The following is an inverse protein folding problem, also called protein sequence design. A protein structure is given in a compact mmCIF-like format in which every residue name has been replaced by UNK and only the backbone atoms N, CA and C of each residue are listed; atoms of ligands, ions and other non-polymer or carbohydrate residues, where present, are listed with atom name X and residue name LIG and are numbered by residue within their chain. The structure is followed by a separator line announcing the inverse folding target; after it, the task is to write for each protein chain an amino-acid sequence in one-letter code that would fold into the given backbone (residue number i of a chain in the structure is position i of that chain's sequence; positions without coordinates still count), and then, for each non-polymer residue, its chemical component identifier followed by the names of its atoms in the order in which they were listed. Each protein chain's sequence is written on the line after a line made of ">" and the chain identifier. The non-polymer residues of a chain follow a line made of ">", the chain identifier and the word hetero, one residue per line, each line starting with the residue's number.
data_IF_690637366152
#
_entry.id   IF_690637366152
#
_cell.length_a   1.000
_cell.length_b   1.000
_cell.length_c   1.000
_cell.angle_alpha   90.00
_cell.angle_beta   90.00
_cell.angle_gamma   90.00
#
_symmetry.space_group_name_H-M   'P 1'
#
loop_
_entity.id
_entity.type
_entity.pdbx_description
1 polymer ?
#
# COMPACT_ATOMS: atom_id res chain seq x y z
N UNK A 1 -3.14 15.87 12.67
CA UNK A 1 -1.77 15.21 12.46
C UNK A 1 -0.97 15.26 11.42
N UNK A 2 0.55 15.80 11.87
CA UNK A 2 1.53 16.43 11.05
C UNK A 2 1.88 15.52 9.42
N UNK A 3 1.89 14.05 9.76
CA UNK A 3 1.68 13.65 8.85
C UNK A 3 0.97 13.58 7.78
N UNK A 4 -0.46 13.67 8.17
CA UNK A 4 -2.07 13.46 6.91
C UNK A 4 -1.86 14.87 6.81
N UNK A 5 -0.81 15.68 7.46
CA UNK A 5 -1.49 17.29 6.89
C UNK A 5 -0.52 17.72 5.84
N UNK A 6 0.96 17.70 6.12
CA UNK A 6 1.56 17.30 5.43
C UNK A 6 1.37 16.68 3.82
N UNK A 7 1.12 15.33 3.76
CA UNK A 7 0.34 14.04 2.46
C UNK A 7 -0.65 15.03 1.78
N UNK A 8 -1.65 15.57 2.72
CA UNK A 8 -3.05 16.01 2.16
C UNK A 8 -2.38 17.77 1.26
N UNK A 9 -1.58 18.52 2.18
CA UNK A 9 -1.66 20.00 2.11
C UNK A 9 -0.32 20.52 0.86
N UNK A 10 0.73 19.49 1.17
CA UNK A 10 2.05 19.83 0.48
C UNK A 10 1.88 19.09 -1.01
N UNK A 11 1.24 17.74 -0.59
CA UNK A 11 1.61 16.40 -1.91
C UNK A 11 0.00 16.27 -2.34
N UNK A 12 -0.74 16.74 -1.98
CA UNK A 12 -2.43 16.92 -2.44
C UNK A 12 -2.53 15.79 -2.45
N UNK A 13 -2.54 14.41 -1.96
CA UNK A 13 -2.93 12.76 -1.40
C UNK A 13 -4.09 12.95 -0.80
N UNK A 14 -5.07 12.44 -1.23
CA UNK A 14 -6.06 11.58 -0.62
C UNK A 14 -5.80 10.84 0.17
N UNK A 15 -6.87 11.08 1.51
CA UNK A 15 -7.02 10.52 2.79
C UNK A 15 -8.15 9.27 2.67
N UNK A 16 -7.57 8.09 2.33
CA UNK A 16 -8.51 6.89 2.77
C UNK A 16 -8.61 6.57 3.89
N UNK A 17 -9.70 6.02 4.07
CA UNK A 17 -10.38 4.99 5.74
C UNK A 17 -10.86 3.59 5.25
N UNK A 18 -10.44 2.75 5.27
CA UNK A 18 -10.95 1.62 4.70
C UNK A 18 -10.79 0.69 6.07
N UNK A 19 -11.88 -0.55 5.81
CA UNK A 19 -11.87 -1.12 7.17
C UNK A 19 -10.16 -2.28 7.33
N UNK A 20 -10.52 -3.24 8.43
CA UNK A 20 -8.95 -3.67 8.13
C UNK A 20 -9.15 -5.37 8.08
N UNK A 21 -10.39 -5.79 7.40
CA UNK A 21 -10.25 -6.96 6.04
C UNK A 21 -10.69 -6.66 5.21
N UNK A 22 -10.21 -7.42 4.07
CA UNK A 22 -9.88 -7.41 2.57
C UNK A 22 -11.20 -8.57 2.31
N UNK A 23 -11.69 -7.62 0.94
CA UNK A 23 -12.85 -7.94 0.38
C UNK A 23 -12.26 -8.92 -0.75
N UNK A 24 -12.42 -10.21 -0.65
CA UNK A 24 -11.95 -11.33 -1.45
C UNK A 24 -12.57 -10.98 -3.18
N UNK A 25 -13.65 -10.75 -3.52
CA UNK A 25 -14.17 -10.69 -5.04
C UNK A 25 -13.17 -9.38 -5.55
N UNK A 26 -13.07 -8.12 -4.48
CA UNK A 26 -12.37 -7.49 -5.16
C UNK A 26 -10.71 -7.44 -5.31
N UNK A 27 -10.24 -7.90 -4.83
CA UNK A 27 -8.77 -9.11 -4.55
C UNK A 27 -8.61 -9.58 -5.98
N UNK A 28 -9.59 -10.42 -5.88
CA UNK A 28 -9.73 -11.49 -6.85
C UNK A 28 -9.99 -10.65 -8.55
N UNK A 29 -11.11 -9.62 -8.32
CA UNK A 29 -10.74 -8.90 -9.97
C UNK A 29 -9.71 -8.14 -10.00
N UNK A 30 -8.56 -8.02 -9.52
CA UNK A 30 -7.14 -6.97 -9.72
C UNK A 30 -6.16 -8.85 -9.70
N UNK A 31 -6.27 -9.47 -9.61
CA UNK A 31 -5.29 -10.90 -9.71
C UNK A 31 -4.71 -11.19 -8.01
N UNK A 32 -5.33 -10.55 -7.06
CA UNK A 32 -4.62 -10.68 -6.01
C UNK A 32 -5.00 -11.80 -5.10
N UNK A 33 -4.43 -12.62 -5.17
CA UNK A 33 -5.13 -13.87 -4.62
C UNK A 33 -5.13 -13.73 -2.68
N UNK A 34 -6.27 -14.01 -2.56
CA UNK A 34 -6.75 -14.14 -0.76
C UNK A 34 -5.38 -14.78 0.12
N UNK A 35 -4.60 -14.01 0.36
CA UNK A 35 -3.66 -14.65 1.21
C UNK A 35 -3.80 -15.69 2.61
N UNK A 36 -3.07 -16.86 3.00
CA UNK A 36 -3.57 -16.91 4.16
C UNK A 36 -3.38 -16.33 5.92
N UNK A 37 -4.11 -15.12 5.21
CA UNK A 37 -4.25 -14.64 6.83
C UNK A 37 -4.92 -14.87 7.63
N UNK A 38 -5.04 -14.15 8.95
CA UNK A 38 -5.71 -14.59 10.13
C UNK A 38 -7.19 -14.72 9.73
N UNK A 39 -8.12 -15.54 10.15
CA UNK A 39 -9.43 -15.58 9.62
C UNK A 39 -10.53 -15.18 11.08
N UNK A 40 -11.51 -14.43 10.42
CA UNK A 40 -12.84 -14.24 11.58
C UNK A 40 -13.24 -15.50 11.74
N UNK A 41 -13.43 -16.21 13.35
CA UNK A 41 -13.86 -17.36 13.03
C UNK A 41 -15.52 -17.47 13.13
N UNK A 42 -16.09 -16.62 13.07
CA UNK A 42 -17.56 -16.35 12.48
C UNK A 42 -17.46 -15.19 11.79
N UNK A 43 -17.13 -15.28 10.72
CA UNK A 43 -17.66 -14.22 9.37
C UNK A 43 -19.24 -15.04 9.12
N UNK A 44 -19.96 -13.54 9.24
CA UNK A 44 -21.07 -13.83 8.53
C UNK A 44 -21.36 -13.49 6.89
N UNK A 45 -19.88 -12.76 6.49
CA UNK A 45 -19.51 -12.95 5.12
C UNK A 45 -18.89 -13.48 4.72
N UNK A 46 -18.86 -14.16 3.55
CA UNK A 46 -17.98 -15.37 3.21
C UNK A 46 -16.66 -14.27 2.05
N UNK A 47 -17.30 -13.08 2.02
CA UNK A 47 -16.39 -12.17 1.25
C UNK A 47 -15.31 -11.56 2.23
N UNK A 48 -15.73 -11.32 3.52
CA UNK A 48 -14.98 -10.44 4.05
C UNK A 48 -14.12 -11.50 5.64
N UNK A 49 -13.87 -12.63 5.34
CA UNK A 49 -13.63 -13.92 6.32
C UNK A 49 -11.93 -13.33 6.90
N UNK A 50 -10.97 -12.46 6.17
CA UNK A 50 -9.84 -12.58 6.34
C UNK A 50 -9.55 -10.98 6.60
N UNK A 51 -8.28 -10.91 7.63
CA UNK A 51 -7.64 -9.54 7.85
C UNK A 51 -6.72 -9.50 7.30
N UNK A 52 -6.64 -7.68 7.31
CA UNK A 52 -5.51 -8.14 6.01
C UNK A 52 -4.08 -7.58 6.45
N UNK A 53 -2.95 -8.30 6.07
CA UNK A 53 -1.92 -7.92 6.62
C UNK A 53 -1.12 -6.90 6.02
N UNK A 54 -1.92 -6.55 4.80
CA UNK A 54 -0.76 -4.88 3.86
C UNK A 54 -2.04 -3.62 3.65
N UNK A 55 -2.32 -2.68 3.99
CA UNK A 55 -3.35 -2.04 3.13
C UNK A 55 -3.03 -1.56 1.69
N UNK A 56 -1.86 -2.41 1.20
CA UNK A 56 -1.97 -2.06 -0.40
C UNK A 56 -2.72 -2.40 -0.96
N UNK A 57 -3.21 -3.34 -0.87
CA UNK A 57 -4.42 -4.34 -1.80
C UNK A 57 -5.70 -3.82 -1.80
N UNK A 58 -6.11 -2.86 -0.62
CA UNK A 58 -7.42 -2.22 -0.46
C UNK A 58 -6.60 -1.13 -1.22
N UNK A 59 -5.82 -0.35 -1.23
CA UNK A 59 -5.63 1.10 -2.07
C UNK A 59 -5.55 0.47 -3.44
N UNK A 60 -5.41 -0.44 -4.52
CA UNK A 60 -4.94 -0.67 -5.35
C UNK A 60 -6.79 -1.33 -5.63
N UNK A 61 -7.68 -1.46 -4.99
CA UNK A 61 -9.08 -1.79 -5.18
C UNK A 61 -9.50 -0.52 -5.27
N UNK A 62 -9.79 0.20 -4.38
CA UNK A 62 -10.15 1.64 -4.62
C UNK A 62 -9.45 2.54 -5.64
N UNK A 63 -8.22 2.46 -6.31
CA UNK A 63 -7.72 2.87 -7.52
C UNK A 63 -8.82 2.69 -8.00
N UNK A 64 -9.34 1.42 -8.76
CA UNK A 64 -9.86 0.44 -9.92
C UNK A 64 -11.04 1.21 -9.98
N UNK A 65 -11.87 0.99 -9.05
CA UNK A 65 -13.16 1.48 -8.31
C UNK A 65 -13.36 2.96 -8.89
N UNK A 66 -12.47 3.83 -9.04
CA UNK A 66 -12.33 5.45 -8.85
C UNK A 66 -11.93 5.90 -9.89
N UNK A 67 -11.32 5.51 -11.17
CA UNK A 67 -10.56 5.68 -12.46
C UNK A 67 -11.00 6.48 -13.37
N UNK A 68 -12.40 6.88 -12.96
CA UNK A 68 -13.29 7.94 -13.37
C UNK A 68 -12.66 9.32 -12.77
N UNK A 69 -12.51 9.14 -11.66
CA UNK A 69 -11.99 10.51 -10.51
C UNK A 69 -10.48 11.41 -11.02
N UNK A 70 -9.87 10.63 -11.90
CA UNK A 70 -8.51 11.40 -12.18
C UNK A 70 -7.52 10.80 -13.18
N UNK A 71 -6.80 11.46 -14.18
CA UNK A 71 -5.61 10.82 -15.06
C UNK A 71 -4.30 10.71 -13.75
N UNK A 72 -4.39 11.70 -12.91
CA UNK A 72 -3.40 11.43 -11.91
C UNK A 72 -3.38 11.91 -11.10
N UNK A 73 -3.26 10.88 -9.88
CA UNK A 73 -3.73 11.01 -8.08
C UNK A 73 -2.97 10.13 -7.26
N UNK A 74 -2.69 10.55 -6.26
CA UNK A 74 -2.77 9.57 -5.03
C UNK A 74 -3.55 9.57 -3.83
N UNK A 75 -3.17 8.58 -2.85
CA UNK A 75 -4.30 7.77 -2.32
C UNK A 75 -2.95 7.77 -0.99
N UNK A 76 -3.60 7.72 0.13
CA UNK A 76 -3.06 7.61 1.71
C UNK A 76 -4.15 7.03 2.53
N UNK A 77 -3.34 6.13 3.54
CA UNK A 77 -4.08 5.68 4.68
C UNK A 77 -2.81 5.07 5.76
N UNK A 78 -3.44 6.05 6.65
CA UNK A 78 -2.86 5.18 8.56
C UNK A 78 -3.76 4.61 9.06
N UNK A 79 -3.86 2.92 8.59
CA UNK A 79 -4.51 2.01 9.21
C UNK A 79 -3.99 0.61 9.67
N UNK A 80 -4.43 0.23 10.49
CA UNK A 80 -4.17 -1.02 11.03
C UNK A 80 -4.32 -2.41 9.83
N UNK A 81 -3.12 -3.11 10.45
CA UNK A 81 -3.08 -4.59 9.35
C UNK A 81 -2.75 -5.59 10.63
N UNK A 82 -3.01 -7.06 10.74
CA UNK A 82 -2.56 -7.58 11.31
C UNK A 82 -1.64 -9.06 10.73
N UNK A 83 -0.56 -9.37 11.41
CA UNK A 83 0.37 -10.23 11.17
C UNK A 83 0.50 -11.60 12.00
N UNK A 84 -0.52 -12.37 12.11
CA UNK A 84 -0.84 -13.39 12.81
C UNK A 84 -0.83 -13.32 14.25
N UNK A 85 -1.10 -14.05 15.04
CA UNK A 85 -1.67 -14.31 16.26
C UNK A 85 -0.43 -14.49 17.08
N UNK A 86 -0.33 -14.10 18.49
CA UNK A 86 0.14 -14.55 19.67
C UNK A 86 0.32 -16.12 20.09
N UNK A 87 1.04 -15.82 21.04
CA UNK A 87 1.09 -17.03 21.98
C UNK A 87 -0.09 -17.53 22.58
N UNK A 88 -1.05 -16.54 22.73
CA UNK A 88 -1.74 -16.32 23.54
C UNK A 88 -3.26 -16.33 22.24
N UNK A 89 -3.18 -16.45 21.22
CA UNK A 89 -4.13 -16.39 20.13
C UNK A 89 -4.71 -14.98 19.81
N UNK A 90 -4.14 -13.91 20.73
CA UNK A 90 -4.29 -12.54 19.96
C UNK A 90 -3.96 -11.63 18.70
N UNK A 91 -4.79 -11.08 18.16
CA UNK A 91 -4.05 -10.47 16.67
C UNK A 91 -3.18 -9.73 16.74
N UNK A 92 -1.88 -9.94 16.78
CA UNK A 92 -0.79 -9.08 16.11
C UNK A 92 -1.07 -7.47 15.08
N UNK A 93 -1.24 -6.75 15.64
CA UNK A 93 -1.24 -5.21 15.35
C UNK A 93 -0.99 -4.63 14.76
N UNK A 94 -0.27 -3.76 13.47
CA UNK A 94 0.50 -3.16 13.70
C UNK A 94 0.09 -1.64 12.95
N UNK A 95 0.39 -0.39 13.32
CA UNK A 95 -0.25 0.80 12.46
C UNK A 95 0.91 1.20 11.59
N UNK A 96 0.12 1.34 10.06
CA UNK A 96 0.90 1.17 9.32
C UNK A 96 0.86 2.43 8.24
N UNK A 97 1.77 3.21 7.84
CA UNK A 97 1.12 4.03 6.32
C UNK A 97 0.90 3.63 5.04
N UNK A 98 0.20 3.55 3.87
CA UNK A 98 0.44 3.06 3.19
C UNK A 98 -0.14 4.58 2.32
N UNK A 99 0.97 4.58 1.38
CA UNK A 99 0.39 5.73 -0.04
C UNK A 99 0.75 4.82 -1.68
N UNK A 100 -0.44 4.97 -2.40
CA UNK A 100 -0.28 4.77 -3.70
C UNK A 100 -0.54 6.02 -4.39
N UNK A 101 0.49 5.60 -6.01
CA UNK A 101 0.68 6.67 -6.76
C UNK A 101 -0.24 6.21 -8.05
N UNK A 102 -1.25 7.30 -8.50
CA UNK A 102 -1.19 6.36 -9.77
C UNK A 102 -1.56 7.84 -10.60
N UNK A 103 -1.01 7.16 -12.53
CA UNK A 103 -0.98 7.94 -13.35
C UNK A 103 -1.09 7.64 -14.73
N UNK A 104 -1.73 7.81 -15.91
CA UNK A 104 -2.12 7.65 -16.90
C UNK A 104 -1.35 8.42 -17.61
N UNK A 105 -0.79 10.04 -16.87
CA UNK A 105 0.07 10.54 -17.86
C UNK A 105 1.57 10.69 -17.95
N UNK A 106 2.03 10.25 -17.12
CA UNK A 106 3.30 10.29 -16.40
C UNK A 106 4.08 8.87 -16.44
N UNK A 107 5.41 8.60 -16.70
CA UNK A 107 5.96 7.09 -16.83
C UNK A 107 6.59 6.79 -15.39
N UNK A 108 6.34 5.52 -15.05
CA UNK A 108 6.47 5.12 -13.66
C UNK A 108 7.61 5.43 -13.19
N UNK A 109 8.69 5.79 -13.63
CA UNK A 109 9.43 6.10 -12.50
C UNK A 109 9.75 7.32 -12.26
N UNK A 110 9.29 8.47 -12.55
CA UNK A 110 8.85 9.67 -12.61
C UNK A 110 7.91 9.91 -11.51
N UNK A 111 6.87 8.68 -11.19
CA UNK A 111 6.33 8.90 -9.72
C UNK A 111 6.41 7.89 -9.23
N UNK A 112 7.70 6.65 -8.93
CA UNK A 112 8.34 6.18 -8.43
C UNK A 112 8.89 7.05 -7.41
N UNK A 113 10.37 8.34 -8.09
CA UNK A 113 10.67 9.01 -7.42
C UNK A 113 10.44 10.15 -6.41
N UNK A 114 8.92 10.68 -7.38
CA UNK A 114 8.03 10.97 -6.41
C UNK A 114 7.51 10.43 -5.11
N UNK A 115 6.92 9.66 -5.26
CA UNK A 115 7.03 8.46 -3.82
C UNK A 115 8.29 8.80 -3.16
N UNK A 116 9.32 8.03 -3.48
CA UNK A 116 10.38 8.35 -2.61
C UNK A 116 10.78 9.59 -2.07
N UNK A 117 10.28 10.75 -2.78
CA UNK A 117 10.56 12.08 -2.40
C UNK A 117 9.66 12.33 -0.99
N UNK A 118 8.52 11.87 -1.53
CA UNK A 118 7.56 12.16 -0.14
C UNK A 118 7.80 11.64 1.10
N UNK A 119 8.19 10.21 1.01
CA UNK A 119 8.84 9.55 1.96
C UNK A 119 9.79 9.83 3.00
N UNK A 120 10.67 10.57 1.71
CA UNK A 120 12.02 11.09 2.85
C UNK A 120 12.00 12.30 3.45
N UNK A 121 11.18 13.46 2.66
CA UNK A 121 10.95 14.41 2.95
C UNK A 121 9.76 14.22 4.29
N UNK A 122 8.84 13.40 4.74
CA UNK A 122 7.89 12.93 5.54
C UNK A 122 8.59 12.43 7.02
N UNK A 123 9.73 11.86 6.46
CA UNK A 123 10.30 11.11 7.38
C UNK A 123 11.32 11.95 8.10
N UNK A 124 11.89 12.97 7.30
CA UNK A 124 13.24 14.16 7.53
C UNK A 124 11.89 14.99 8.79
N UNK A 125 10.73 15.33 8.37
CA UNK A 125 10.05 16.41 9.01
C UNK A 125 9.77 15.66 10.60
N UNK A 126 9.22 14.59 10.78
CA UNK A 126 9.11 14.04 11.85
C UNK A 126 10.42 13.66 12.65
N UNK A 127 11.46 12.84 11.87
CA UNK A 127 11.91 12.21 12.99
C UNK A 127 13.69 12.14 12.62
N UNK A 128 13.78 13.62 11.77
CA UNK A 128 15.03 14.51 11.41
C UNK A 128 16.08 13.58 11.14
N UNK A 129 15.78 12.73 10.25
CA UNK A 129 16.71 11.30 9.75
C UNK A 129 16.31 10.91 8.90
N UNK A 130 17.32 10.75 7.51
CA UNK A 130 17.46 9.81 6.63
C UNK A 130 16.78 8.91 6.10
N UNK A 131 16.11 8.38 4.63
CA UNK A 131 15.84 6.91 4.82
C UNK A 131 16.78 6.27 3.92
N UNK A 132 17.17 5.29 4.17
CA UNK A 132 17.90 4.35 2.77
C UNK A 132 16.94 3.33 2.31
N UNK A 133 17.39 3.29 0.98
CA UNK A 133 16.62 1.93 -0.04
C UNK A 133 17.62 1.21 -0.32
N UNK A 134 17.18 -0.35 0.20
CA UNK A 134 18.11 -1.49 0.00
C UNK A 134 17.09 -2.29 -1.29
N UNK A 135 17.84 -3.04 -2.20
CA UNK A 135 17.29 -4.34 -2.89
C UNK A 135 15.77 -5.24 -2.16
N UNK A 136 15.11 -5.50 -2.67
CA UNK A 136 14.39 -6.39 -2.16
C UNK A 136 13.37 -7.37 -2.53
N UNK A 137 13.66 -8.45 -1.95
CA UNK A 137 12.58 -9.67 -2.87
C UNK A 137 11.21 -9.69 -2.23
N UNK A 138 10.31 -10.17 -3.80
CA UNK A 138 9.06 -9.68 -3.25
C UNK A 138 8.27 -10.38 -2.35
N UNK A 139 7.09 -10.28 -1.12
CA UNK A 139 7.02 -10.73 -0.16
C UNK A 139 5.10 -11.07 -0.68
N UNK A 140 4.73 -10.18 -1.18
CA UNK A 140 3.23 -9.97 -1.87
C UNK A 140 3.30 -9.84 -3.27
N UNK A 141 2.38 -10.36 -3.03
CA UNK A 141 1.66 -10.78 -4.92
C UNK A 141 1.48 -9.83 -6.27
N UNK A 142 1.30 -8.29 -5.76
CA UNK A 142 1.35 -6.98 -6.03
C UNK A 142 2.73 -6.47 -6.23
N UNK A 143 3.48 -7.01 -5.81
CA UNK A 143 4.47 -6.38 -5.86
C UNK A 143 5.73 -6.96 -6.80
N UNK A 144 6.28 -5.71 -7.55
CA UNK A 144 7.40 -5.81 -9.12
C UNK A 144 8.10 -6.82 -8.13
N UNK A 145 8.64 -7.72 -9.24
CA UNK A 145 9.83 -9.01 -8.79
C UNK A 145 11.12 -8.13 -9.28
N UNK A 146 10.99 -6.97 -9.73
CA UNK A 146 12.39 -6.53 -9.95
C UNK A 146 12.64 -4.99 -9.05
N UNK A 147 11.57 -4.29 -9.22
CA UNK A 147 11.49 -2.98 -8.74
C UNK A 147 10.97 -3.17 -7.65
N UNK A 148 11.30 -3.36 -6.47
CA UNK A 148 10.75 -3.85 -5.22
C UNK A 148 11.96 -3.41 -4.59
N UNK A 149 12.02 -2.29 -3.55
CA UNK A 149 12.80 -1.87 -2.60
C UNK A 149 12.62 -1.99 -1.08
N UNK A 150 13.20 -2.20 -0.25
CA UNK A 150 13.41 -1.79 0.99
C UNK A 150 13.22 -0.30 1.48
N UNK A 151 12.69 -0.15 2.90
CA UNK A 151 12.69 1.54 3.43
C UNK A 151 13.19 1.15 4.43
N UNK A 152 14.64 1.46 4.77
CA UNK A 152 15.19 1.44 5.93
C UNK A 152 15.68 2.66 6.97
N UNK A 153 14.99 2.60 7.98
CA UNK A 153 15.46 3.87 9.32
C UNK A 153 16.70 3.23 10.18
N UNK A 154 17.14 3.94 9.80
CA UNK A 154 18.38 3.68 11.26
C UNK A 154 18.99 2.33 10.94
N UNK A 155 18.87 1.47 9.82
CA UNK A 155 19.61 0.43 10.04
C UNK A 155 18.54 -0.79 9.34
N UNK A 156 17.30 -0.35 10.19
CA UNK A 156 15.73 -1.01 10.24
C UNK A 156 15.24 -0.84 9.24
N UNK A 157 14.87 -2.29 8.58
CA UNK A 157 13.69 -2.18 7.30
C UNK A 157 12.40 -1.42 8.54
N UNK A 158 11.55 -1.15 7.89
CA UNK A 158 10.60 -0.15 8.19
C UNK A 158 9.42 0.12 7.44
N UNK A 159 9.39 -1.01 5.76
CA UNK A 159 8.41 -0.89 5.02
C UNK A 159 9.29 -0.97 3.35
N UNK A 160 8.55 -0.78 2.48
CA UNK A 160 8.49 -1.15 1.19
C UNK A 160 7.95 -0.48 0.28
N UNK A 161 8.68 0.06 -0.92
CA UNK A 161 8.42 0.81 -2.00
C UNK A 161 8.77 0.51 -3.14
N UNK A 162 8.02 0.03 -4.01
CA UNK A 162 7.99 -0.51 -5.28
C UNK A 162 7.25 -0.27 -6.06
N UNK A 163 7.38 -0.82 -7.76
CA UNK A 163 6.19 -0.78 -8.95
C UNK A 163 4.95 -1.96 -8.59
N UNK A 164 3.88 -1.43 -8.77
CA UNK A 164 2.87 -2.73 -8.56
C UNK A 164 3.06 -3.70 -9.72
N UNK A 165 3.21 -5.06 -9.48
CA UNK A 165 3.24 -6.20 -10.52
C UNK A 165 2.36 -5.93 -11.83
N UNK A 166 3.06 -6.05 -12.72
CA UNK A 166 2.37 -6.11 -13.94
C UNK A 166 1.44 -6.72 -14.43
N UNK A 167 1.04 -8.08 -14.05
CA UNK A 167 0.04 -8.56 -14.06
C UNK A 167 -1.83 -7.93 -13.64
N UNK A 168 -1.52 -7.43 -11.77
CA UNK A 168 -2.24 -6.66 -10.77
C UNK A 168 -2.51 -5.02 -11.80
N UNK A 169 -1.40 -4.86 -12.21
CA UNK A 169 -1.79 -3.31 -12.73
C UNK A 169 -2.28 -3.25 -14.27
N UNK A 170 -2.05 -4.16 -15.02
CA UNK A 170 -3.05 -4.27 -15.93
C UNK A 170 -4.31 -4.73 -15.82
N UNK A 171 -5.03 -5.38 -14.81
CA UNK A 171 -6.38 -5.81 -14.34
C UNK A 171 -6.96 -4.44 -13.54
N UNK A 172 -5.79 -3.41 -12.82
CA UNK A 172 -7.11 -2.02 -12.62
C UNK A 172 -6.73 -0.79 -13.57
N UNK A 173 -5.50 -1.21 -14.71
CA UNK A 173 -5.73 0.04 -16.29
C UNK A 173 -4.37 -0.43 -17.01
N UNK A 174 -5.34 -0.96 -18.17
CA UNK A 174 -3.82 -1.30 -18.56
C UNK A 174 -2.43 -0.30 -19.68
N UNK A 175 -3.04 1.40 -19.40
CA UNK A 175 -1.82 2.23 -19.70
C UNK A 175 -1.67 3.14 -18.41
N UNK A 176 -1.74 2.96 -17.19
CA UNK A 176 -1.50 3.20 -15.75
C UNK A 176 -0.38 3.29 -15.25
N UNK A 177 0.84 3.96 -14.86
CA UNK A 177 1.44 3.39 -13.86
C UNK A 177 1.52 3.35 -12.33
N UNK A 178 1.48 2.65 -11.66
CA UNK A 178 1.38 2.44 -10.42
C UNK A 178 2.33 2.08 -9.35
N UNK A 179 2.37 2.70 -8.35
CA UNK A 179 3.64 2.73 -7.29
C UNK A 179 2.76 2.96 -6.00
N UNK A 180 3.39 2.35 -4.66
CA UNK A 180 3.06 1.78 -3.83
C UNK A 180 4.66 2.38 -2.68
#
# INVERSE_FOLDING_TARGET
>A
NKIKDMLVKRYNLHELHSYVWAYNDELKAIDIPVEDNVKLANATNPNIETLRNSIVPTQLCQIKSNLSFSNDFGIFEIGRVVNGLDENGLCIENKKLAITLYSKTRNVKDIYFELRDILAVVTDEIKHKALTFEKAEPTHSYEHPVNLYSVCLDGRNIGTIGIVHPTVSKKIDKKAAIVF
#
